data_IF_254075946107
#
_entry.id   IF_254075946107
#
_cell.length_a   1.000
_cell.length_b   1.000
_cell.length_c   1.000
_cell.angle_alpha   90.00
_cell.angle_beta   90.00
_cell.angle_gamma   90.00
#
_symmetry.space_group_name_H-M   'P 1'
#
loop_
_entity.id
_entity.type
_entity.pdbx_description
1 polymer ?
#
# COMPACT_ATOMS: atom_id res chain seq x y z
N UNK A 1 32.39 -22.72 26.87
CA UNK A 1 32.30 -21.38 26.23
C UNK A 1 30.25 -21.45 25.78
N UNK A 2 29.70 -21.19 26.53
CA UNK A 2 27.83 -21.59 26.24
C UNK A 2 27.47 -20.49 25.63
N UNK A 3 26.91 -20.51 24.30
CA UNK A 3 26.31 -19.85 23.60
C UNK A 3 25.48 -19.16 24.23
N UNK A 4 25.19 -17.40 24.66
CA UNK A 4 23.96 -16.88 24.82
C UNK A 4 22.98 -16.82 23.49
N UNK A 5 22.17 -17.76 23.83
CA UNK A 5 20.82 -17.38 22.18
C UNK A 5 20.17 -16.07 22.76
N UNK A 6 20.10 -15.03 22.56
CA UNK A 6 19.50 -13.93 22.92
C UNK A 6 18.13 -14.52 22.26
N UNK A 7 17.08 -14.46 22.97
CA UNK A 7 15.70 -14.78 21.91
C UNK A 7 15.62 -14.31 21.40
N UNK A 8 15.47 -14.51 19.92
CA UNK A 8 14.92 -13.82 18.98
C UNK A 8 13.58 -12.85 19.09
N UNK A 9 13.98 -11.31 19.32
CA UNK A 9 12.62 -10.72 19.70
C UNK A 9 11.78 -10.85 18.52
N UNK A 10 10.40 -10.96 18.23
CA UNK A 10 9.10 -11.22 18.25
C UNK A 10 8.83 -10.18 17.14
N UNK A 11 8.88 -10.84 15.59
CA UNK A 11 9.12 -9.64 14.31
C UNK A 11 8.08 -8.28 14.78
N UNK A 12 8.81 -7.56 14.64
CA UNK A 12 7.85 -6.35 15.25
C UNK A 12 6.61 -5.62 13.79
N UNK A 13 6.70 -6.72 12.95
CA UNK A 13 5.78 -6.90 11.89
C UNK A 13 4.71 -7.47 12.13
N UNK A 14 5.28 -8.25 13.27
CA UNK A 14 3.37 -9.33 14.08
C UNK A 14 3.10 -8.57 15.70
N UNK A 15 3.85 -7.48 15.90
CA UNK A 15 3.30 -6.60 17.24
C UNK A 15 2.33 -5.85 16.63
N UNK A 16 1.38 -5.47 17.67
CA UNK A 16 0.21 -4.59 17.19
C UNK A 16 0.57 -3.46 16.74
N UNK A 17 1.97 -2.57 16.99
CA UNK A 17 2.20 -1.49 15.98
C UNK A 17 2.67 -1.94 14.64
N UNK A 18 3.17 -2.72 14.71
CA UNK A 18 3.57 -3.19 13.23
C UNK A 18 2.46 -3.29 12.13
N UNK A 19 1.15 -4.19 13.18
CA UNK A 19 -0.02 -4.07 11.70
C UNK A 19 -0.47 -2.24 12.07
N UNK A 20 -0.50 -2.19 12.89
CA UNK A 20 -0.81 -0.55 12.81
C UNK A 20 -0.35 0.45 11.78
N UNK A 21 1.14 0.62 11.81
CA UNK A 21 1.83 0.41 10.71
C UNK A 21 1.27 -0.17 9.19
N UNK A 22 1.69 -1.15 8.92
CA UNK A 22 1.11 -1.65 7.57
C UNK A 22 0.13 -1.02 7.25
N UNK A 23 -1.28 -1.48 8.12
CA UNK A 23 -2.33 -0.68 7.68
C UNK A 23 -2.45 0.83 7.47
N UNK A 24 -1.84 1.46 8.12
CA UNK A 24 -1.35 2.98 7.48
C UNK A 24 -0.97 3.00 6.56
N UNK A 25 0.28 2.62 6.03
CA UNK A 25 0.77 1.95 4.61
C UNK A 25 -0.07 1.40 3.56
N UNK A 26 -1.22 0.66 3.82
CA UNK A 26 -2.19 0.33 3.03
C UNK A 26 -2.95 1.41 2.65
N UNK A 27 -3.41 2.33 3.71
CA UNK A 27 -4.70 3.10 3.70
C UNK A 27 -3.70 4.26 2.93
N UNK A 28 -2.82 4.54 2.92
CA UNK A 28 -2.18 5.65 2.36
C UNK A 28 -1.62 5.42 0.88
N UNK A 29 -1.43 4.41 0.48
CA UNK A 29 -1.44 3.57 -1.22
C UNK A 29 -2.72 3.62 -1.61
N UNK A 30 -4.14 3.21 -0.72
CA UNK A 30 -5.18 3.24 -1.46
C UNK A 30 -5.98 4.31 -1.68
N UNK A 31 -5.86 6.07 -0.56
CA UNK A 31 -5.61 6.92 -0.75
C UNK A 31 -4.92 7.36 -2.04
N UNK A 32 -3.31 7.59 -2.27
CA UNK A 32 -2.97 7.63 -3.33
C UNK A 32 -3.10 7.03 -4.59
N UNK A 33 -3.51 5.94 -4.27
CA UNK A 33 -4.63 5.04 -5.92
C UNK A 33 -5.69 6.02 -6.25
N UNK A 34 -6.82 6.45 -5.41
CA UNK A 34 -7.78 6.87 -6.12
C UNK A 34 -7.09 8.70 -6.11
N UNK A 35 -6.63 9.15 -5.63
CA UNK A 35 -5.97 10.51 -6.26
C UNK A 35 -5.73 10.79 -7.45
N UNK A 36 -4.39 9.47 -7.43
CA UNK A 36 -3.95 9.37 -9.13
C UNK A 36 -5.05 8.78 -10.34
N UNK A 37 -5.68 8.13 -9.82
CA UNK A 37 -6.97 8.11 -10.60
C UNK A 37 -7.89 8.88 -11.13
N UNK A 38 -8.40 9.78 -9.76
CA UNK A 38 -9.12 11.44 -10.32
C UNK A 38 -8.06 12.23 -11.24
N UNK A 39 -6.66 12.53 -10.69
CA UNK A 39 -5.45 12.98 -11.53
C UNK A 39 -5.79 12.69 -12.90
N UNK A 40 -5.24 11.68 -12.88
CA UNK A 40 -5.37 11.02 -14.84
C UNK A 40 -6.51 11.34 -14.94
N UNK A 41 -8.11 11.15 -14.70
CA UNK A 41 -9.12 11.49 -15.35
C UNK A 41 -9.65 12.74 -15.61
N UNK A 42 -9.29 13.61 -14.75
CA UNK A 42 -8.96 15.33 -14.74
C UNK A 42 -8.19 15.45 -15.84
N UNK A 43 -7.08 15.11 -15.90
CA UNK A 43 -6.11 15.65 -16.69
C UNK A 43 -5.86 14.98 -18.37
N UNK A 44 -6.52 14.04 -18.07
CA UNK A 44 -6.16 13.16 -19.27
C UNK A 44 -7.70 13.22 -20.34
N UNK A 45 -8.25 13.79 -21.23
CA UNK A 45 -9.23 13.92 -22.18
C UNK A 45 -9.77 11.84 -22.56
N UNK A 46 -8.43 11.93 -22.80
CA UNK A 46 -8.73 10.14 -23.56
C UNK A 46 -9.19 8.74 -22.35
N UNK A 47 -8.24 9.03 -21.00
CA UNK A 47 -8.78 8.49 -20.08
C UNK A 47 -10.22 8.35 -19.54
N UNK A 48 -10.50 9.59 -19.73
CA UNK A 48 -11.61 10.10 -19.56
C UNK A 48 -12.88 9.33 -20.42
N UNK A 49 -12.97 9.88 -21.37
CA UNK A 49 -13.54 9.04 -22.64
C UNK A 49 -13.97 7.61 -22.58
N UNK A 50 -12.65 6.92 -22.19
CA UNK A 50 -12.66 5.60 -22.05
C UNK A 50 -13.12 4.81 -21.06
N UNK A 51 -13.20 5.87 -20.19
CA UNK A 51 -14.04 5.50 -18.96
C UNK A 51 -15.60 5.65 -19.01
N UNK A 52 -15.98 7.02 -19.49
CA UNK A 52 -17.34 7.53 -19.72
C UNK A 52 -17.97 5.99 -20.83
N UNK A 53 -17.28 5.69 -22.00
CA UNK A 53 -17.39 4.66 -22.81
C UNK A 53 -17.96 3.38 -22.53
N UNK A 54 -17.24 3.17 -21.41
CA UNK A 54 -17.38 1.95 -20.60
C UNK A 54 -18.17 2.12 -19.28
N UNK A 55 -18.48 3.24 -19.34
CA UNK A 55 -19.49 3.32 -18.12
C UNK A 55 -19.26 2.70 -16.74
N UNK A 56 -20.15 2.60 -15.33
CA UNK A 56 -20.24 2.23 -14.19
C UNK A 56 -18.99 1.09 -13.81
N UNK A 57 -19.04 0.08 -14.57
CA UNK A 57 -18.33 -0.98 -14.61
C UNK A 57 -16.38 -0.78 -14.93
N UNK A 58 -16.28 0.11 -15.79
CA UNK A 58 -15.40 0.42 -16.71
C UNK A 58 -14.33 1.60 -15.42
N UNK A 59 -15.44 2.25 -14.87
CA UNK A 59 -14.79 3.34 -14.02
C UNK A 59 -14.67 2.41 -12.63
N UNK A 60 -15.33 1.68 -12.20
CA UNK A 60 -15.43 0.53 -11.03
C UNK A 60 -13.62 -0.14 -11.26
N UNK A 61 -14.06 -0.74 -11.91
CA UNK A 61 -12.35 -1.83 -12.13
C UNK A 61 -11.37 -0.82 -12.23
N UNK A 62 -11.35 0.35 -13.25
CA UNK A 62 -10.34 1.49 -13.19
C UNK A 62 -10.04 1.86 -11.82
N UNK A 63 -11.09 2.25 -10.73
CA UNK A 63 -10.71 2.81 -9.48
C UNK A 63 -10.04 1.67 -8.47
N UNK A 64 -11.07 0.15 -8.61
CA UNK A 64 -10.25 -0.58 -8.43
C UNK A 64 -8.89 -1.61 -8.48
N UNK A 65 -8.43 -1.21 -9.23
CA UNK A 65 -7.42 -1.76 -9.86
C UNK A 65 -5.92 -1.00 -9.34
N UNK A 66 -6.63 0.46 -9.59
CA UNK A 66 -5.30 1.93 -8.34
C UNK A 66 -5.59 1.62 -7.54
N UNK A 67 -6.66 1.51 -6.91
CA UNK A 67 -6.63 1.74 -5.04
C UNK A 67 -5.55 0.61 -5.06
N UNK A 68 -6.03 -1.07 -5.31
CA UNK A 68 -5.17 -2.29 -5.16
C UNK A 68 -3.95 -2.43 -5.25
N UNK A 69 -3.52 -1.78 -6.45
CA UNK A 69 -1.97 -1.72 -6.77
C UNK A 69 -1.19 -0.88 -6.01
N UNK A 70 -1.80 0.38 -5.82
CA UNK A 70 -0.91 0.92 -4.65
C UNK A 70 -1.11 0.93 -3.74
N UNK A 71 -1.97 0.16 -3.35
CA UNK A 71 -2.48 -0.34 -1.42
C UNK A 71 -1.31 -1.54 -1.77
N UNK A 72 -0.95 -2.23 -2.63
CA UNK A 72 -0.01 -3.22 -2.31
C UNK A 72 1.47 -3.01 -2.37
N UNK A 73 1.84 -1.74 -3.07
CA UNK A 73 2.70 -1.23 -3.51
C UNK A 73 3.37 -0.67 -2.16
N UNK A 74 2.28 0.41 -1.13
CA UNK A 74 2.87 1.08 -0.08
C UNK A 74 3.06 0.35 0.87
N UNK A 75 1.84 -1.13 1.29
CA UNK A 75 2.22 -2.46 1.99
C UNK A 75 3.52 -2.96 1.97
N UNK A 76 3.84 -3.20 0.87
CA UNK A 76 5.44 -3.71 0.58
C UNK A 76 6.26 -2.64 0.89
N UNK A 77 6.03 -1.52 0.57
CA UNK A 77 7.19 -0.42 1.31
C UNK A 77 6.82 -0.59 2.89
N UNK A 78 5.99 -0.69 3.39
CA UNK A 78 6.11 -0.13 4.86
C UNK A 78 6.54 -1.77 5.54
N UNK A 79 5.89 -2.53 4.95
CA UNK A 79 6.98 -4.41 5.36
C UNK A 79 8.61 -3.86 5.35
N UNK A 80 9.16 -3.20 4.31
CA UNK A 80 10.47 -3.21 4.10
C UNK A 80 10.69 -2.05 5.50
N UNK A 81 10.36 -0.99 5.50
CA UNK A 81 10.40 0.05 6.61
C UNK A 81 10.21 -0.57 8.17
N UNK A 82 9.56 -1.47 8.02
CA UNK A 82 9.38 -2.27 9.49
C UNK A 82 10.66 -3.23 9.56
N UNK A 83 11.12 -4.22 8.40
CA UNK A 83 11.85 -4.82 8.93
C UNK A 83 13.46 -3.75 8.87
N UNK A 84 13.63 -2.72 8.27
CA UNK A 84 14.74 -1.65 8.50
C UNK A 84 14.92 -1.50 9.62
N UNK A 85 13.92 -0.91 9.97
CA UNK A 85 13.82 -0.36 11.26
C UNK A 85 14.53 -1.46 13.07
N UNK A 86 13.94 -2.75 12.84
CA UNK A 86 13.86 -3.86 13.18
C UNK A 86 16.00 -4.29 12.94
N UNK A 87 16.58 -3.72 12.44
CA UNK A 87 18.01 -4.00 12.19
C UNK A 87 18.48 -2.65 12.63
N UNK A 88 18.09 -1.84 13.47
CA UNK A 88 19.08 -0.55 14.06
C UNK A 88 19.00 -0.60 15.44
N UNK A 89 18.13 -1.10 15.59
CA UNK A 89 17.96 -1.63 17.26
C UNK A 89 18.26 -3.06 17.85
#
# INVERSE_FOLDING_TARGET
>A
MRANKTPKKPPSLLSPTGVIKLVTHAMMGAALGLAFGLALTLSNPAVANLLNHGGSQAILVFALTLVTTFAIGATLTGVVFIIDEDKEF
#
